data_IF_980641312120
#
_entry.id   IF_980641312120
#
_cell.length_a   1.000
_cell.length_b   1.000
_cell.length_c   1.000
_cell.angle_alpha   90.00
_cell.angle_beta   90.00
_cell.angle_gamma   90.00
#
_symmetry.space_group_name_H-M   'P 1'
#
loop_
_entity.id
_entity.type
_entity.pdbx_description
1 polymer ?
#
# COMPACT_ATOMS: atom_id res chain seq x y z
N UNK A 1 -8.02 10.77 5.64
CA UNK A 1 -8.21 9.63 6.97
C UNK A 1 -7.19 9.43 6.50
N UNK A 2 -6.45 8.86 7.91
CA UNK A 2 -5.30 8.37 7.59
C UNK A 2 -5.28 6.99 8.81
N UNK A 3 -4.62 6.05 8.63
CA UNK A 3 -4.82 5.03 8.99
C UNK A 3 -2.97 4.19 9.17
N UNK A 4 -2.07 4.11 10.07
CA UNK A 4 -0.92 3.74 10.39
C UNK A 4 -1.21 2.37 11.31
N UNK A 5 0.44 1.54 10.63
CA UNK A 5 0.80 0.09 11.33
C UNK A 5 2.21 0.26 11.87
N UNK A 6 2.54 0.08 12.60
CA UNK A 6 3.65 0.18 13.21
C UNK A 6 4.11 0.03 14.92
N UNK A 7 5.48 0.45 14.96
CA UNK A 7 5.85 0.62 16.66
C UNK A 7 5.13 1.80 16.40
N UNK A 8 4.37 1.78 17.90
CA UNK A 8 4.02 2.93 18.91
C UNK A 8 4.39 2.92 20.31
N UNK A 9 4.63 3.91 20.99
CA UNK A 9 4.30 3.94 22.62
C UNK A 9 3.61 3.24 23.17
N UNK A 10 2.56 2.91 22.30
CA UNK A 10 0.85 2.41 22.78
C UNK A 10 0.87 0.84 23.01
N UNK A 11 2.29 0.32 22.20
CA UNK A 11 2.97 -1.19 21.83
C UNK A 11 2.88 -1.67 20.78
N UNK A 12 2.24 -2.82 21.05
CA UNK A 12 1.69 -3.83 19.87
C UNK A 12 -0.05 -4.44 19.92
N UNK A 13 -0.64 -4.14 18.90
CA UNK A 13 -2.22 -4.03 19.21
C UNK A 13 -3.18 -3.41 18.33
N UNK A 14 -4.29 -4.08 18.16
CA UNK A 14 -5.53 -3.82 17.17
C UNK A 14 -6.10 -2.29 17.79
N UNK A 15 -5.30 -1.25 17.34
CA UNK A 15 -6.19 0.12 17.99
C UNK A 15 -6.97 0.11 19.21
N UNK A 16 -7.48 0.74 19.52
CA UNK A 16 -8.10 1.08 21.32
C UNK A 16 -8.96 0.31 21.46
N UNK A 17 -8.31 -0.12 22.27
CA UNK A 17 -9.47 -1.20 23.36
C UNK A 17 -9.16 -2.83 22.88
N UNK A 18 -8.53 -3.13 22.02
CA UNK A 18 -8.86 -4.64 21.46
C UNK A 18 -7.08 -5.25 22.07
N UNK A 19 -7.60 -6.68 22.74
CA UNK A 19 -6.18 -7.12 23.45
C UNK A 19 -5.33 -7.54 22.34
N UNK A 20 -3.72 -7.25 23.06
CA UNK A 20 -2.88 -7.51 22.05
C UNK A 20 -2.19 -8.81 21.80
N UNK A 21 -2.61 -9.32 20.61
CA UNK A 21 -1.92 -10.78 20.02
C UNK A 21 -0.28 -10.77 20.45
N UNK A 22 0.16 -11.35 20.83
CA UNK A 22 1.77 -11.59 20.21
C UNK A 22 2.43 -11.16 19.07
N UNK A 23 2.94 -10.04 19.45
CA UNK A 23 3.78 -10.00 17.64
C UNK A 23 3.10 -8.84 16.40
N UNK A 24 1.76 -8.49 16.87
CA UNK A 24 0.68 -7.69 15.81
C UNK A 24 1.00 -6.09 16.16
N UNK A 25 1.55 -5.48 15.10
CA UNK A 25 1.76 -3.57 15.24
C UNK A 25 0.63 -3.18 15.82
N UNK A 26 1.05 -2.14 16.02
CA UNK A 26 -0.13 -0.74 16.54
C UNK A 26 -1.16 -0.78 15.39
N UNK A 27 -2.17 -0.87 15.41
CA UNK A 27 -3.29 -0.05 14.31
C UNK A 27 -3.34 1.48 14.52
N UNK A 28 -2.89 2.60 14.51
CA UNK A 28 -3.62 3.54 14.72
C UNK A 28 -4.81 3.90 13.44
N UNK A 29 -6.00 4.59 13.85
CA UNK A 29 -7.16 5.03 13.04
C UNK A 29 -7.50 6.14 13.27
N UNK A 30 -7.71 7.08 11.99
CA UNK A 30 -9.08 8.32 12.36
C UNK A 30 -10.27 7.65 12.44
N UNK A 31 -10.76 8.33 13.75
CA UNK A 31 -12.70 8.40 13.05
C UNK A 31 -13.21 8.51 11.96
N UNK A 32 -14.16 8.22 11.27
CA UNK A 32 -14.87 6.78 11.80
C UNK A 32 -13.94 5.84 11.57
N UNK A 33 -12.96 5.81 10.92
CA UNK A 33 -12.28 4.20 10.78
C UNK A 33 -11.84 2.96 11.79
N UNK A 34 -11.49 4.00 13.04
CA UNK A 34 -11.00 3.42 14.28
C UNK A 34 -12.53 2.83 14.37
N UNK A 35 -13.62 3.06 14.40
CA UNK A 35 -15.11 3.08 14.94
C UNK A 35 -15.31 1.47 14.02
N UNK A 36 -15.17 1.15 13.07
CA UNK A 36 -15.23 0.07 11.91
C UNK A 36 -14.09 -1.03 12.11
N UNK A 37 -14.89 -1.88 13.26
CA UNK A 37 -14.20 -3.03 13.19
C UNK A 37 -13.90 -4.04 12.06
N UNK A 38 -15.01 -3.73 11.02
CA UNK A 38 -14.80 -4.78 10.31
C UNK A 38 -13.65 -4.25 8.96
N UNK A 39 -13.95 -2.74 8.78
CA UNK A 39 -13.48 -1.91 8.08
C UNK A 39 -12.05 -2.31 8.26
N UNK A 40 -11.05 -2.46 9.44
CA UNK A 40 -9.71 -2.69 10.09
C UNK A 40 -9.63 -3.77 9.60
N UNK A 41 -10.53 -5.12 9.95
CA UNK A 41 -10.28 -6.85 9.27
C UNK A 41 -10.47 -7.07 8.24
N UNK A 42 -10.73 -6.23 7.49
CA UNK A 42 -10.97 -6.47 5.97
C UNK A 42 -9.73 -5.51 5.35
N UNK A 43 -9.17 -4.32 5.41
CA UNK A 43 -8.26 -3.56 5.10
C UNK A 43 -6.51 -4.37 5.67
N UNK A 44 -6.93 -5.20 6.66
CA UNK A 44 -5.52 -5.63 7.54
C UNK A 44 -4.71 -6.08 6.12
N UNK A 45 -4.98 -7.04 5.44
CA UNK A 45 -4.01 -7.77 4.81
C UNK A 45 -2.90 -6.50 3.68
N UNK A 46 -4.30 -5.96 2.98
CA UNK A 46 -3.24 -4.69 2.32
C UNK A 46 -2.54 -3.97 2.80
N UNK A 47 -2.60 -3.50 4.30
CA UNK A 47 -1.33 -2.97 5.02
C UNK A 47 -0.47 -3.68 5.68
N UNK A 48 -0.55 -5.39 5.29
CA UNK A 48 0.79 -6.13 5.83
C UNK A 48 1.64 -6.04 4.79
N UNK A 49 3.22 -6.25 5.69
CA UNK A 49 4.43 -6.69 4.71
C UNK A 49 4.28 -8.43 4.38
N UNK A 50 4.04 -9.16 3.47
CA UNK A 50 3.83 -9.99 3.64
C UNK A 50 4.97 -11.48 2.68
N UNK A 51 6.54 -10.66 3.07
CA UNK A 51 7.76 -11.35 2.48
C UNK A 51 8.08 -11.92 3.05
N UNK A 52 9.10 -12.93 2.98
CA UNK A 52 9.61 -14.00 3.85
C UNK A 52 11.07 -13.26 4.52
N UNK A 53 11.01 -13.46 5.76
CA UNK A 53 11.59 -12.63 6.39
C UNK A 53 13.10 -12.44 6.11
N UNK A 54 13.73 -13.36 5.11
CA UNK A 54 14.82 -13.16 4.99
C UNK A 54 15.05 -11.91 3.83
N UNK A 55 13.97 -11.73 2.86
CA UNK A 55 13.87 -10.67 2.24
C UNK A 55 13.70 -9.34 2.87
N UNK A 56 13.04 -9.42 3.96
CA UNK A 56 12.88 -7.89 4.66
C UNK A 56 14.61 -7.85 5.32
N UNK A 57 14.89 -8.66 5.56
CA UNK A 57 16.29 -8.71 5.86
C UNK A 57 17.13 -8.20 5.16
N UNK A 58 17.33 -9.00 4.01
CA UNK A 58 18.04 -8.35 2.66
C UNK A 58 18.14 -7.12 2.48
N UNK A 59 16.89 -6.44 2.16
CA UNK A 59 16.48 -5.54 1.63
C UNK A 59 15.86 -3.99 2.55
N UNK A 60 16.04 -4.46 3.82
CA UNK A 60 15.16 -3.40 4.99
C UNK A 60 14.94 -2.17 4.43
N UNK A 61 15.20 -1.30 4.74
CA UNK A 61 15.10 0.56 4.33
C UNK A 61 14.50 0.95 3.11
N UNK A 62 15.44 0.11 2.00
CA UNK A 62 15.58 0.06 0.90
C UNK A 62 13.97 -0.89 0.06
N UNK A 63 13.32 -1.78 0.98
CA UNK A 63 12.51 -1.93 0.56
C UNK A 63 11.05 -1.12 0.46
N UNK A 64 10.23 -1.35 -0.40
CA UNK A 64 9.03 -0.48 -0.52
C UNK A 64 7.96 -1.47 -1.39
N UNK A 65 6.94 -1.51 -0.62
CA UNK A 65 5.01 -1.88 -0.57
C UNK A 65 4.18 -0.65 -0.96
N UNK A 66 3.22 -1.35 -2.46
CA UNK A 66 2.16 -0.43 -1.94
C UNK A 66 1.15 -1.30 -2.26
N UNK A 67 0.06 -0.96 -1.87
CA UNK A 67 -1.80 -0.99 -2.07
C UNK A 67 -2.37 0.16 -2.84
N UNK A 68 -3.14 -0.32 -3.56
CA UNK A 68 -4.68 0.61 -3.59
C UNK A 68 -5.57 -0.63 -3.56
N UNK A 69 -6.96 -0.47 -2.29
CA UNK A 69 -7.92 -1.21 -2.56
C UNK A 69 -9.18 -0.24 -2.37
N UNK A 70 -10.56 -0.54 -2.83
CA UNK A 70 -11.90 -0.50 -2.76
C UNK A 70 -11.68 -1.48 -1.89
N UNK A 71 -12.62 -0.78 -0.66
CA UNK A 71 -13.52 -1.56 0.19
C UNK A 71 -14.83 -0.81 1.01
N UNK A 72 -15.64 -1.37 0.53
CA UNK A 72 -16.76 -0.64 0.73
C UNK A 72 -17.09 0.75 -0.04
N UNK A 73 -17.66 1.84 0.46
CA UNK A 73 -17.24 3.10 0.12
C UNK A 73 -16.08 3.87 0.23
N UNK A 74 -14.90 3.09 0.02
CA UNK A 74 -13.77 4.14 0.17
C UNK A 74 -12.65 3.10 -0.42
N UNK A 75 -11.92 4.24 -1.11
CA UNK A 75 -10.37 3.79 -1.33
C UNK A 75 -9.45 3.86 -0.55
N UNK A 76 -8.57 2.95 -0.36
CA UNK A 76 -7.41 3.17 0.24
C UNK A 76 -6.24 2.87 -0.63
N UNK A 77 -5.22 3.79 0.17
CA UNK A 77 -3.89 3.99 -0.76
C UNK A 77 -2.82 3.60 0.54
N UNK A 78 -2.32 2.52 0.20
CA UNK A 78 -1.06 2.36 1.39
C UNK A 78 0.21 1.86 0.60
N UNK A 79 1.20 2.66 1.77
CA UNK A 79 2.96 2.45 1.41
C UNK A 79 3.07 1.86 2.53
N UNK A 80 3.65 0.60 2.29
CA UNK A 80 4.45 0.07 3.44
C UNK A 80 6.05 0.22 3.19
N UNK A 81 7.06 0.28 4.56
CA UNK A 81 8.00 0.00 3.77
C UNK A 81 8.76 -0.39 5.37
N UNK A 82 9.98 -0.50 5.76
CA UNK A 82 10.91 -1.14 6.83
C UNK A 82 10.50 -0.19 8.43
N UNK A 83 10.58 -0.78 9.23
CA UNK A 83 11.05 -0.47 10.31
C UNK A 83 12.17 -1.27 11.46
N UNK A 84 12.55 -0.04 11.93
CA UNK A 84 13.18 -0.92 13.10
C UNK A 84 12.74 -2.16 14.14
N UNK A 85 13.79 -3.21 14.00
CA UNK A 85 13.04 -4.45 14.53
C UNK A 85 12.73 -3.90 16.40
N UNK A 86 12.01 -4.67 16.28
CA UNK A 86 11.09 -4.33 18.02
C UNK A 86 11.09 -5.98 18.64
N UNK A 87 11.94 -5.50 20.02
CA UNK A 87 11.85 -7.11 20.65
C UNK A 87 12.40 -7.88 20.17
N UNK A 88 13.31 -7.84 19.24
CA UNK A 88 14.64 -8.80 18.01
C UNK A 88 13.29 -9.18 17.30
N UNK A 89 12.30 -9.22 16.99
CA UNK A 89 11.21 -9.28 15.49
C UNK A 89 11.51 -8.42 14.75
N UNK A 90 11.47 -8.86 13.45
CA UNK A 90 11.27 -7.76 12.46
C UNK A 90 10.18 -6.79 11.92
N UNK A 91 10.00 -5.51 12.50
CA UNK A 91 8.96 -5.15 12.06
C UNK A 91 8.54 -3.99 10.47
N UNK A 92 7.88 -3.92 10.21
CA UNK A 92 7.44 -2.98 8.99
C UNK A 92 6.47 -1.93 9.83
N UNK A 93 6.51 -0.90 8.56
CA UNK A 93 5.76 0.19 8.56
C UNK A 93 4.67 0.49 7.58
N UNK A 94 3.31 0.62 7.67
CA UNK A 94 2.85 0.94 6.49
C UNK A 94 1.40 2.01 7.19
N UNK A 95 1.36 3.24 6.17
CA UNK A 95 0.61 4.23 6.32
C UNK A 95 -0.29 3.95 4.95
N UNK A 96 -1.81 4.35 5.18
CA UNK A 96 -2.91 3.82 4.36
C UNK A 96 -3.60 5.15 4.66
N UNK A 97 -4.12 5.75 3.63
CA UNK A 97 -4.78 7.22 3.59
C UNK A 97 -6.11 6.77 2.89
N UNK A 98 -6.93 6.79 3.18
CA UNK A 98 -8.50 6.55 2.62
C UNK A 98 -9.50 7.91 1.98
N UNK A 99 -10.13 7.55 0.86
CA UNK A 99 -11.16 8.61 0.75
C UNK A 99 -12.33 7.88 -0.07
N UNK A 100 -13.75 8.27 0.46
CA UNK A 100 -14.72 7.94 -0.05
C UNK A 100 -14.64 7.41 -1.62
N UNK A 101 -15.49 6.48 -2.44
CA UNK A 101 -15.91 6.42 -3.28
C UNK A 101 -16.52 7.87 -4.10
N UNK A 102 -16.89 7.99 -5.21
CA UNK A 102 -17.25 9.00 -5.91
C UNK A 102 -17.07 9.96 -6.07
N UNK A 103 -15.88 10.57 -5.12
CA UNK A 103 -15.65 11.93 -4.89
C UNK A 103 -14.25 12.34 -6.53
N UNK A 104 -14.73 13.75 -6.67
CA UNK A 104 -13.17 14.16 -7.64
C UNK A 104 -11.95 13.71 -7.33
N UNK A 105 -11.77 13.53 -6.07
CA UNK A 105 -10.07 13.19 -5.93
C UNK A 105 -9.92 11.96 -6.74
N UNK A 106 -8.45 11.55 -7.21
CA UNK A 106 -7.78 10.40 -7.38
C UNK A 106 -6.85 9.89 -6.34
N UNK A 107 -7.14 9.21 -5.72
CA UNK A 107 -6.26 8.30 -4.71
C UNK A 107 -5.64 8.06 -5.20
N UNK A 108 -5.23 7.09 -6.24
CA UNK A 108 -4.23 6.31 -6.87
C UNK A 108 -3.74 6.89 -7.44
N UNK A 109 -3.27 8.52 -7.39
CA UNK A 109 -2.12 9.48 -8.14
C UNK A 109 -1.02 9.39 -6.87
N UNK A 110 -1.15 8.91 -5.89
CA UNK A 110 -0.56 9.07 -4.55
C UNK A 110 0.52 7.14 -4.57
N UNK A 111 -0.21 6.20 -5.93
CA UNK A 111 0.29 5.53 -5.83
C UNK A 111 2.08 5.07 -5.99
N UNK A 112 3.19 4.63 -5.39
CA UNK A 112 4.49 5.25 -5.61
C UNK A 112 5.05 6.17 -5.30
N UNK A 113 4.30 7.02 -4.79
CA UNK A 113 4.64 8.75 -4.40
C UNK A 113 5.41 8.61 -2.73
N UNK A 114 6.09 7.86 -2.37
CA UNK A 114 6.96 7.48 -1.21
C UNK A 114 6.82 9.27 -0.44
N UNK A 115 6.91 10.21 -1.20
CA UNK A 115 6.85 11.60 -0.22
C UNK A 115 5.34 12.15 0.22
N UNK A 116 4.90 11.23 -0.29
CA UNK A 116 3.14 11.52 0.15
C UNK A 116 2.74 10.82 0.53
N UNK A 117 3.21 9.69 1.54
CA UNK A 117 3.18 9.11 2.66
C UNK A 117 4.05 9.28 4.27
N UNK A 118 3.78 9.02 5.51
CA UNK A 118 4.79 8.76 6.61
C UNK A 118 5.61 8.22 6.12
N UNK A 119 6.97 8.43 6.62
CA UNK A 119 8.01 7.78 7.30
C UNK A 119 7.66 7.02 8.47
N UNK A 120 8.51 5.86 8.61
CA UNK A 120 8.61 5.24 10.08
C UNK A 120 9.11 5.73 11.18
N UNK A 121 8.89 5.82 12.36
CA UNK A 121 8.96 6.15 13.51
C UNK A 121 8.81 5.75 14.61
N UNK A 122 9.88 6.41 15.98
CA UNK A 122 9.93 5.53 16.78
C UNK A 122 9.51 6.60 17.99
N UNK A 123 7.85 5.92 18.60
CA UNK A 123 7.30 6.51 19.51
C UNK A 123 6.01 7.18 19.19
N UNK A 124 5.34 8.59 19.44
CA UNK A 124 4.74 9.15 19.32
C UNK A 124 4.50 9.31 17.59
N UNK A 125 2.76 8.94 17.15
CA UNK A 125 2.55 9.36 15.61
C UNK A 125 2.93 10.32 15.45
N UNK A 126 3.99 10.86 14.37
CA UNK A 126 3.98 12.30 13.51
C UNK A 126 3.12 12.97 13.48
N UNK A 127 2.57 14.44 13.77
CA UNK A 127 1.30 15.11 13.03
C UNK A 127 0.62 14.76 11.77
N UNK A 128 -0.28 15.25 11.67
CA UNK A 128 -1.44 15.17 10.23
C UNK A 128 -1.53 15.90 9.39
N UNK A 129 -0.01 16.09 9.00
CA UNK A 129 0.52 17.23 8.40
C UNK A 129 0.03 16.51 6.75
N UNK A 130 -0.98 16.91 5.94
CA UNK A 130 -1.04 16.25 4.44
C UNK A 130 -0.06 16.73 3.42
N UNK A 131 1.05 15.70 3.27
CA UNK A 131 1.62 15.64 2.53
C UNK A 131 1.93 16.33 0.83
N UNK A 132 2.59 17.76 0.84
CA UNK A 132 2.77 18.07 -0.61
C UNK A 132 3.14 17.46 -1.71
N UNK A 133 2.10 17.19 -2.98
CA UNK A 133 2.03 16.54 -4.25
C UNK A 133 3.54 17.64 -5.07
N UNK A 134 4.63 16.57 -4.66
CA UNK A 134 5.56 17.24 -6.02
C UNK A 134 5.20 16.35 -6.83
N UNK A 135 5.47 17.11 -8.55
CA UNK A 135 5.18 16.98 -9.97
C UNK A 135 6.21 15.41 -9.84
N UNK A 136 5.66 14.20 -10.55
CA UNK A 136 5.91 12.88 -10.93
C UNK A 136 6.64 13.14 -12.54
N UNK A 137 8.13 12.96 -11.81
CA UNK A 137 8.89 13.10 -13.11
C UNK A 137 9.26 11.62 -13.40
N UNK A 138 9.23 10.86 -14.60
CA UNK A 138 9.09 9.94 -15.61
C UNK A 138 9.82 9.90 -16.31
N UNK A 139 10.11 11.03 -17.37
CA UNK A 139 11.16 10.49 -18.25
C UNK A 139 12.20 10.02 -19.01
N UNK A 140 13.01 8.91 -17.94
CA UNK A 140 14.05 8.08 -17.79
C UNK A 140 13.75 6.73 -18.01
N UNK A 141 12.76 6.42 -17.26
CA UNK A 141 12.46 4.91 -16.74
C UNK A 141 11.61 4.53 -18.24
N UNK A 142 10.53 5.48 -18.61
CA UNK A 142 9.82 5.64 -19.72
C UNK A 142 10.81 4.78 -21.41
N UNK A 143 10.88 5.74 -21.31
CA UNK A 143 12.34 5.25 -22.99
C UNK A 143 12.89 4.04 -22.66
N UNK A 144 13.35 3.70 -21.57
CA UNK A 144 14.71 2.29 -21.03
C UNK A 144 13.01 1.16 -21.25
N UNK A 145 11.97 1.02 -20.37
CA UNK A 145 11.01 0.22 -20.21
C UNK A 145 9.76 0.46 -20.79
N UNK A 146 10.00 0.71 -22.11
CA UNK A 146 8.99 0.72 -22.34
C UNK A 146 7.88 -0.05 -22.77
N UNK A 147 8.33 -1.32 -23.17
CA UNK A 147 7.38 -3.03 -23.21
C UNK A 147 7.33 -3.10 -21.97
N UNK A 148 7.45 -3.01 -20.67
CA UNK A 148 7.11 -3.33 -19.71
C UNK A 148 6.28 -2.28 -19.10
N UNK A 149 6.59 -0.89 -19.63
CA UNK A 149 5.26 0.13 -19.03
C UNK A 149 3.27 -0.24 -20.06
N UNK A 150 3.90 -0.67 -20.92
CA UNK A 150 2.76 -1.08 -22.08
C UNK A 150 2.02 -2.39 -21.15
N UNK A 151 2.86 -3.53 -20.93
CA UNK A 151 2.75 -4.63 -20.18
C UNK A 151 1.80 -4.55 -18.90
N UNK A 152 2.19 -3.65 -17.82
CA UNK A 152 1.73 -2.98 -17.14
C UNK A 152 0.75 -2.29 -17.19
N UNK A 153 0.28 -1.04 -18.01
CA UNK A 153 -0.82 -0.66 -18.27
C UNK A 153 -1.66 -2.04 -18.71
N UNK A 154 -1.35 -2.74 -19.81
CA UNK A 154 -2.42 -3.63 -20.25
C UNK A 154 -3.34 -4.51 -19.20
N UNK A 155 -2.36 -5.04 -18.29
CA UNK A 155 -2.41 -5.56 -16.91
C UNK A 155 -3.39 -4.73 -16.23
N UNK A 156 -3.03 -3.31 -15.76
CA UNK A 156 -3.98 -2.70 -15.33
C UNK A 156 -5.26 -2.27 -15.58
N UNK A 157 -5.63 -2.34 -16.93
CA UNK A 157 -7.03 -1.71 -17.44
C UNK A 157 -7.56 -3.31 -17.81
N UNK A 158 -6.91 -4.44 -17.63
CA UNK A 158 -7.77 -5.83 -17.80
C UNK A 158 -7.86 -5.77 -16.08
N UNK A 159 -7.54 -5.55 -15.26
CA UNK A 159 -7.71 -5.68 -13.62
C UNK A 159 -8.93 -4.31 -13.48
N UNK A 160 -8.74 -3.33 -14.30
CA UNK A 160 -9.79 -2.31 -13.74
C UNK A 160 -11.12 -2.72 -14.74
N UNK A 161 -11.28 -3.37 -15.97
CA UNK A 161 -12.32 -3.62 -16.31
C UNK A 161 -13.14 -5.14 -15.95
N UNK A 162 -12.50 -5.95 -15.11
CA UNK A 162 -13.01 -7.04 -14.59
C UNK A 162 -13.31 -6.90 -13.12
N UNK A 163 -12.86 -6.07 -12.69
CA UNK A 163 -12.87 -5.58 -11.22
C UNK A 163 -11.77 -6.54 -10.20
N UNK A 164 -10.74 -7.52 -11.07
CA UNK A 164 -9.91 -8.32 -10.88
C UNK A 164 -8.75 -7.36 -9.68
N UNK A 165 -8.34 -8.21 -9.04
CA UNK A 165 -6.93 -7.03 -8.25
C UNK A 165 -5.68 -8.28 -9.02
N UNK A 166 -4.79 -6.80 -9.40
CA UNK A 166 -3.68 -6.87 -9.89
C UNK A 166 -2.54 -7.03 -8.96
N UNK A 167 -1.86 -8.25 -8.84
CA UNK A 167 -1.31 -8.74 -8.12
C UNK A 167 0.46 -8.52 -8.57
N UNK A 168 1.49 -8.09 -8.17
CA UNK A 168 3.10 -8.06 -8.75
C UNK A 168 3.61 -9.22 -7.79
N UNK A 169 3.68 -10.51 -8.02
CA UNK A 169 4.48 -11.06 -7.17
C UNK A 169 5.90 -11.18 -8.07
N UNK A 170 6.95 -11.27 -7.41
CA UNK A 170 8.41 -12.03 -8.11
C UNK A 170 9.28 -12.10 -7.27
N UNK A 171 10.44 -13.03 -7.55
CA UNK A 171 11.41 -13.44 -6.46
C UNK A 171 12.50 -12.27 -6.71
N UNK A 172 12.73 -11.64 -7.53
CA UNK A 172 13.92 -10.47 -7.47
C UNK A 172 12.49 -9.14 -6.75
N UNK A 173 13.33 -9.00 -5.46
CA UNK A 173 12.69 -7.91 -4.42
C UNK A 173 13.37 -6.42 -5.15
N UNK A 174 14.30 -7.02 -5.70
CA UNK A 174 15.26 -5.40 -5.82
C UNK A 174 14.72 -4.42 -6.38
N UNK A 175 13.39 -4.78 -7.46
CA UNK A 175 12.56 -4.11 -8.71
C UNK A 175 11.49 -3.30 -7.64
N UNK A 176 11.10 -3.35 -6.09
CA UNK A 176 10.50 -3.34 -5.38
C UNK A 176 11.38 -2.06 -4.29
N UNK A 177 12.69 -1.81 -5.03
CA UNK A 177 13.40 -0.82 -3.40
C UNK A 177 12.54 0.39 -3.67
N UNK A 178 13.04 1.59 -3.00
CA UNK A 178 13.25 2.61 -3.27
C UNK A 178 14.17 3.35 -4.47
N UNK A 179 13.22 4.04 -5.61
CA UNK A 179 14.02 4.64 -6.16
C UNK A 179 13.95 3.59 -7.46
N UNK A 180 13.30 2.43 -7.34
CA UNK A 180 13.47 1.26 -8.25
C UNK A 180 12.62 1.15 -9.78
N UNK A 181 12.68 1.37 -10.95
CA UNK A 181 11.99 2.00 -12.07
C UNK A 181 10.55 1.20 -11.90
N UNK A 182 9.95 0.31 -11.47
CA UNK A 182 8.63 -0.22 -11.40
C UNK A 182 7.65 0.67 -10.30
N UNK A 183 8.20 1.06 -9.57
CA UNK A 183 6.96 2.34 -8.79
C UNK A 183 6.83 3.26 -9.85
N UNK A 184 7.85 4.03 -11.31
CA UNK A 184 8.03 4.83 -11.58
C UNK A 184 6.05 4.43 -12.83
N UNK A 185 6.98 2.87 -13.33
CA UNK A 185 6.15 1.83 -14.16
C UNK A 185 4.96 2.12 -13.48
N UNK A 186 4.35 1.83 -12.24
CA UNK A 186 2.94 1.35 -12.04
C UNK A 186 2.94 3.05 -11.84
N UNK A 187 2.94 4.18 -11.38
CA UNK A 187 2.22 5.32 -11.66
C UNK A 187 2.28 5.73 -13.31
N UNK A 188 3.19 5.52 -13.81
CA UNK A 188 2.66 5.83 -15.33
C UNK A 188 1.73 5.12 -16.33
N UNK A 189 1.96 3.32 -15.67
CA UNK A 189 0.92 2.87 -16.64
C UNK A 189 -1.05 3.45 -15.68
N UNK A 190 -0.83 3.56 -14.38
CA UNK A 190 -2.16 4.27 -13.89
C UNK A 190 -2.59 5.51 -14.64
N UNK A 191 -1.37 6.26 -14.48
CA UNK A 191 -1.86 7.77 -15.21
C UNK A 191 -2.56 7.56 -16.70
N UNK A 192 -1.97 6.90 -17.24
CA UNK A 192 -2.19 6.46 -18.91
C UNK A 192 -3.76 5.50 -18.96
N UNK A 193 -4.19 5.48 -17.89
CA UNK A 193 -5.35 4.68 -17.63
C UNK A 193 -6.41 5.46 -18.37
N UNK A 194 -7.89 5.60 -19.33
CA UNK A 194 -9.17 6.31 -19.15
C UNK A 194 -9.47 6.81 -17.76
N UNK A 195 -10.01 7.93 -17.70
CA UNK A 195 -10.42 8.57 -15.95
C UNK A 195 -11.37 7.63 -15.29
N UNK A 196 -12.80 6.71 -16.45
CA UNK A 196 -13.62 6.41 -15.96
C UNK A 196 -12.97 4.66 -15.27
N UNK A 197 -11.34 4.08 -16.14
CA UNK A 197 -11.48 3.10 -15.21
C UNK A 197 -10.62 3.30 -13.97
N UNK A 198 -9.52 4.58 -13.92
CA UNK A 198 -8.72 4.51 -13.36
C UNK A 198 -9.03 4.28 -11.92
N UNK A 199 -10.19 3.89 -11.57
CA UNK A 199 -11.08 4.16 -10.26
C UNK A 199 -10.95 3.00 -9.49
N UNK A 200 -11.45 2.08 -10.45
CA UNK A 200 -12.15 0.40 -10.07
C UNK A 200 -11.09 -0.68 -9.92
N UNK A 201 -9.83 -0.40 -9.90
CA UNK A 201 -8.60 -1.28 -9.69
C UNK A 201 -8.50 -1.13 -8.68
N UNK A 202 -7.83 -2.74 -8.06
CA UNK A 202 -7.81 -3.14 -6.97
C UNK A 202 -5.62 -3.30 -7.15
N UNK A 203 -4.76 -3.06 -6.63
CA UNK A 203 -3.22 -3.83 -6.82
C UNK A 203 -2.50 -3.77 -5.71
N UNK A 204 -1.96 -4.57 -5.78
CA UNK A 204 -0.88 -5.17 -4.74
C UNK A 204 0.60 -5.51 -5.19
N UNK A 205 1.79 -4.75 -4.46
CA UNK A 205 3.14 -4.59 -5.22
C UNK A 205 3.98 -4.44 -3.86
N UNK A 206 5.32 -5.55 -3.12
CA UNK A 206 5.06 -7.09 -3.38
C UNK A 206 4.41 -7.53 -3.13
N UNK A 207 3.74 -8.80 -3.64
CA UNK A 207 3.58 -9.86 -2.79
C UNK A 207 4.00 -11.29 -2.66
N UNK A 208 4.06 -11.12 -1.05
CA UNK A 208 4.88 -12.87 -0.89
C UNK A 208 3.70 -13.84 -0.65
N UNK A 209 2.60 -13.71 -0.65
CA UNK A 209 1.25 -14.36 -0.08
C UNK A 209 0.09 -13.77 -1.03
N UNK A 210 0.45 -13.88 -2.57
CA UNK A 210 -0.73 -13.58 -3.77
C UNK A 210 -1.99 -14.35 -3.07
N UNK A 211 -1.99 -15.36 -2.53
CA UNK A 211 -3.35 -15.86 -2.56
C UNK A 211 -4.47 -14.97 -1.38
N UNK A 212 -4.09 -14.19 -0.12
CA UNK A 212 -4.22 -12.97 0.73
C UNK A 212 -5.04 -12.61 -0.13
N UNK A 213 -5.24 -12.26 -0.71
CA UNK A 213 -5.57 -11.10 -1.79
C UNK A 213 -6.39 -11.44 -3.05
N UNK A 214 -6.47 -13.36 -3.40
CA UNK A 214 -7.51 -13.21 -4.49
C UNK A 214 -9.11 -14.52 -3.82
N UNK A 215 -8.50 -14.11 -2.47
CA UNK A 215 -9.89 -15.38 -1.72
C UNK A 215 -11.11 -14.70 -2.18
N UNK A 216 -12.49 -15.56 -2.51
CA UNK A 216 -13.68 -14.81 -2.35
C UNK A 216 -14.08 -14.19 -1.01
N UNK A 217 -14.65 -12.93 -0.94
CA UNK A 217 -14.68 -12.12 -0.05
C UNK A 217 -13.66 -11.11 -0.01
N UNK A 218 -12.31 -10.83 -0.65
CA UNK A 218 -11.94 -9.95 -1.00
C UNK A 218 -12.50 -8.80 -1.24
N UNK A 219 -12.12 -7.43 -0.50
CA UNK A 219 -13.10 -6.51 -1.43
C UNK A 219 -12.90 -6.50 -2.77
N UNK A 220 -11.77 -6.97 -3.69
CA UNK A 220 -12.16 -6.66 -4.99
C UNK A 220 -13.01 -7.52 -5.74
N UNK A 221 -14.22 -7.85 -5.02
CA UNK A 221 -15.42 -8.65 -5.69
C UNK A 221 -16.39 -8.09 -5.44
N UNK A 222 -17.06 -7.10 -4.93
CA UNK A 222 -18.04 -6.02 -4.50
C UNK A 222 -18.62 -5.61 -5.82
#
# INVERSE_FOLDING_TARGET
MHIRRGLSDQGIGEGPGAPIGYGEQYLHADSPVAEDGELLRTLRPWMALDLPARVQEDYRERLEGWSMVEIGQRVFVTRLGWAPPFDRRQAYFSHAMGWPTGGHADPGALLGRTAAFEASWSGSPPSTSTPELSRFSLPWALSEHQEAAQVMLAHMLASASSGAVLILATRRYGSFTVGAPLTGLVAFSRAALPADVRRGYNVRLPAGQPELYLTPGSPARG
#
